data_IF_208017137956
#
_entry.id   IF_208017137956
#
_cell.length_a   1.000
_cell.length_b   1.000
_cell.length_c   1.000
_cell.angle_alpha   90.00
_cell.angle_beta   90.00
_cell.angle_gamma   90.00
#
_symmetry.space_group_name_H-M   'P 1'
#
loop_
_entity.id
_entity.type
_entity.pdbx_description
1 polymer ?
#
# COMPACT_ATOMS: atom_id res chain seq x y z
N UNK A 1 1.63 6.13 20.75
CA UNK A 1 0.32 5.43 19.59
C UNK A 1 0.06 6.82 19.23
N UNK A 2 -0.12 8.16 19.73
CA UNK A 2 -0.48 9.08 19.57
C UNK A 2 0.33 10.18 19.51
N UNK A 3 -0.14 10.69 17.56
CA UNK A 3 0.78 12.02 17.18
C UNK A 3 0.89 11.58 15.84
N UNK A 4 0.38 10.47 15.28
CA UNK A 4 0.39 10.39 13.77
C UNK A 4 -1.11 10.47 13.16
N UNK A 5 -1.20 10.83 11.87
CA UNK A 5 -2.39 10.84 10.99
C UNK A 5 -2.51 9.60 10.76
N UNK A 6 -3.56 9.17 10.15
CA UNK A 6 -3.66 7.87 9.72
C UNK A 6 -4.69 7.26 9.27
N UNK A 7 -4.92 7.30 7.98
CA UNK A 7 -6.08 7.10 7.00
C UNK A 7 -6.54 5.14 7.08
N UNK A 8 -7.00 5.03 7.40
CA UNK A 8 -7.54 3.68 7.29
C UNK A 8 -8.55 3.29 5.87
N UNK A 9 -8.01 2.09 5.68
CA UNK A 9 -8.83 1.77 4.02
C UNK A 9 -9.38 2.83 2.91
N UNK A 10 -8.60 3.74 2.89
CA UNK A 10 -8.73 5.07 2.69
C UNK A 10 -9.39 4.40 1.24
N UNK A 11 -10.15 4.95 0.27
CA UNK A 11 -10.58 4.86 -0.76
C UNK A 11 -9.30 5.78 -1.75
N UNK A 12 -9.09 4.75 -3.05
CA UNK A 12 -8.24 5.40 -4.03
C UNK A 12 -9.01 5.61 -5.38
N UNK A 13 -9.38 6.49 -5.51
CA UNK A 13 -10.28 6.78 -6.68
C UNK A 13 -9.12 6.55 -8.27
N UNK A 14 -9.69 5.92 -8.92
CA UNK A 14 -9.13 5.91 -10.49
C UNK A 14 -9.69 6.32 -11.03
N UNK A 15 -9.02 7.36 -11.85
CA UNK A 15 -9.48 7.47 -13.18
C UNK A 15 -8.77 7.23 -14.62
N UNK A 16 -9.79 6.90 -15.50
CA UNK A 16 -9.22 6.59 -16.84
C UNK A 16 -10.20 7.38 -18.68
N UNK A 17 -9.37 8.13 -18.86
CA UNK A 17 -9.48 9.08 -20.01
C UNK A 17 -10.89 9.62 -19.22
N UNK A 18 -10.77 10.52 -18.11
CA UNK A 18 -11.80 11.82 -17.51
C UNK A 18 -13.46 10.57 -17.59
N UNK A 19 -13.26 9.02 -16.72
CA UNK A 19 -13.77 8.46 -16.11
C UNK A 19 -13.21 7.97 -15.15
N UNK A 20 -14.13 8.31 -14.07
CA UNK A 20 -13.64 7.67 -12.64
C UNK A 20 -14.44 6.00 -12.84
N UNK A 21 -13.38 5.33 -12.39
CA UNK A 21 -13.50 3.59 -12.56
C UNK A 21 -14.06 3.42 -10.92
N UNK A 22 -14.92 2.59 -10.84
CA UNK A 22 -15.67 1.65 -9.41
C UNK A 22 -15.09 0.75 -9.45
N UNK A 23 -13.76 0.81 -9.38
CA UNK A 23 -12.83 -0.39 -8.98
C UNK A 23 -12.62 -0.88 -7.95
N UNK A 24 -13.01 -0.09 -7.18
CA UNK A 24 -13.14 -0.44 -5.56
C UNK A 24 -11.82 -0.29 -4.51
N UNK A 25 -10.86 0.32 -5.45
CA UNK A 25 -9.33 0.21 -4.46
C UNK A 25 -9.79 1.06 -3.50
N UNK A 26 -8.97 0.44 -2.19
CA UNK A 26 -8.47 0.59 -1.43
C UNK A 26 -7.18 0.61 -0.31
N UNK A 27 -6.78 1.94 -0.19
CA UNK A 27 -5.17 1.10 0.74
C UNK A 27 -5.69 1.11 1.99
N UNK A 28 -4.55 0.08 2.75
CA UNK A 28 -5.22 -0.64 4.01
C UNK A 28 -4.96 0.30 4.95
N UNK A 29 -3.80 1.23 4.89
CA UNK A 29 -3.26 2.50 5.48
C UNK A 29 -2.48 3.43 4.82
N UNK A 30 -2.95 4.56 5.44
CA UNK A 30 -1.97 5.61 4.39
C UNK A 30 -1.78 6.60 5.63
N UNK A 31 -0.50 7.00 6.05
CA UNK A 31 -0.08 7.59 7.25
C UNK A 31 0.78 8.97 6.97
N UNK A 32 0.50 10.08 7.65
CA UNK A 32 0.80 11.35 7.32
C UNK A 32 0.30 11.52 6.24
N UNK A 33 -0.53 11.16 5.18
CA UNK A 33 -0.71 11.26 3.40
C UNK A 33 0.50 11.34 3.03
N UNK A 34 1.71 10.27 4.02
CA UNK A 34 3.25 10.32 2.71
C UNK A 34 3.53 8.80 2.84
N UNK A 35 3.18 8.03 3.21
CA UNK A 35 3.52 6.64 3.65
C UNK A 35 2.19 5.43 3.39
N UNK A 36 2.20 4.67 2.17
CA UNK A 36 1.03 3.27 2.53
C UNK A 36 1.46 2.32 3.13
N UNK A 37 0.46 1.85 3.61
CA UNK A 37 1.33 0.43 4.33
C UNK A 37 0.13 -0.69 3.40
N UNK A 38 0.47 -1.73 3.19
CA UNK A 38 -0.44 -2.80 2.85
C UNK A 38 0.20 -3.79 3.46
N UNK A 39 -1.04 -4.68 4.07
CA UNK A 39 -1.01 -5.76 4.62
C UNK A 39 -1.25 -7.38 4.38
N UNK A 40 -0.62 -8.27 4.20
CA UNK A 40 -0.95 -9.36 3.65
C UNK A 40 -0.48 -10.54 4.70
N UNK A 41 -0.73 -11.94 4.62
CA UNK A 41 -0.84 -12.74 4.78
C UNK A 41 -1.05 -13.94 4.34
N UNK A 42 -0.01 -14.39 3.87
CA UNK A 42 0.34 -15.01 2.41
C UNK A 42 1.58 -15.84 2.22
N UNK A 43 1.77 -17.49 2.09
CA UNK A 43 2.82 -17.76 2.19
C UNK A 43 4.32 -16.83 1.52
N UNK A 44 3.92 -16.56 0.66
CA UNK A 44 5.38 -15.56 -0.16
C UNK A 44 4.86 -14.35 -1.12
N UNK A 45 5.43 -12.89 -0.61
CA UNK A 45 5.01 -12.07 -1.48
C UNK A 45 5.13 -12.39 -2.63
N UNK A 46 4.46 -12.40 -3.90
CA UNK A 46 4.47 -12.75 -5.20
C UNK A 46 4.12 -11.18 -5.89
N UNK A 47 5.13 -11.26 -7.08
CA UNK A 47 5.39 -9.71 -8.00
C UNK A 47 4.07 -8.92 -8.03
N UNK A 48 3.38 -9.81 -8.09
CA UNK A 48 1.57 -8.90 -8.28
C UNK A 48 1.24 -8.25 -6.44
N UNK A 49 1.71 -8.22 -5.67
CA UNK A 49 1.24 -7.41 -4.43
C UNK A 49 2.15 -6.37 -4.51
N UNK A 50 3.52 -6.53 -5.08
CA UNK A 50 4.54 -4.88 -5.46
C UNK A 50 4.13 -4.32 -6.69
N UNK A 51 3.44 -4.87 -7.62
CA UNK A 51 2.94 -4.31 -8.65
C UNK A 51 1.64 -3.18 -7.89
N UNK A 52 0.52 -4.66 -7.24
CA UNK A 52 -0.73 -3.11 -6.14
C UNK A 52 -0.32 -2.01 -5.63
N UNK A 53 1.21 -1.75 -4.96
CA UNK A 53 1.40 -1.43 -4.37
C UNK A 53 2.09 0.12 -5.28
N UNK A 54 3.22 -0.47 -5.99
CA UNK A 54 3.13 0.50 -6.83
C UNK A 54 1.95 0.95 -7.90
N UNK A 55 1.26 0.58 -7.43
CA UNK A 55 0.09 0.98 -8.90
C UNK A 55 -0.85 2.37 -7.62
N UNK A 56 -0.75 2.03 -6.53
CA UNK A 56 -1.43 2.62 -5.42
C UNK A 56 -0.60 4.23 -4.82
N UNK A 57 0.82 4.27 -5.38
CA UNK A 57 2.42 4.95 -5.12
C UNK A 57 1.84 5.84 -6.65
N UNK A 58 1.86 5.37 -7.91
CA UNK A 58 1.68 6.11 -8.80
C UNK A 58 0.08 6.75 -8.99
N UNK A 59 -0.79 6.45 -8.57
CA UNK A 59 -2.10 6.93 -8.41
C UNK A 59 -2.26 8.04 -7.16
N UNK A 60 -1.07 7.80 -5.95
CA UNK A 60 -1.29 8.58 -4.73
C UNK A 60 -0.70 9.72 -5.05
N UNK A 61 -0.77 10.81 -4.29
CA UNK A 61 0.33 11.81 -3.86
C UNK A 61 1.81 11.20 -2.90
N UNK A 62 1.55 9.63 -2.51
CA UNK A 62 2.96 9.06 -1.97
C UNK A 62 4.05 9.08 -2.91
N UNK A 63 5.09 8.56 -1.96
CA UNK A 63 6.23 7.98 -2.66
C UNK A 63 6.45 6.93 -2.03
N UNK A 64 6.22 6.80 -0.61
CA UNK A 64 7.40 5.59 -0.25
C UNK A 64 5.88 4.61 0.67
N UNK A 65 5.85 3.57 -0.09
CA UNK A 65 5.19 1.83 0.31
C UNK A 65 6.01 1.17 1.13
N UNK A 66 5.10 0.67 1.90
CA UNK A 66 5.73 -0.68 2.63
C UNK A 66 4.38 -1.64 2.84
N UNK A 67 5.24 -2.90 2.46
CA UNK A 67 4.33 -4.28 2.06
C UNK A 67 4.89 -5.24 3.19
N UNK A 68 3.48 -5.55 4.07
CA UNK A 68 4.09 -6.29 5.50
C UNK A 68 3.54 -7.58 5.19
N UNK A 69 4.15 -8.68 4.94
CA UNK A 69 3.24 -10.04 5.10
C UNK A 69 3.56 -10.67 6.54
N UNK A 70 2.28 -10.92 7.17
CA UNK A 70 2.49 -11.23 8.74
C UNK A 70 2.86 -13.11 8.66
N UNK A 71 2.74 -13.64 7.08
CA UNK A 71 2.58 -15.03 7.37
C UNK A 71 4.34 -15.47 7.58
N UNK A 72 4.77 -15.05 8.74
CA UNK A 72 6.39 -15.19 9.15
C UNK A 72 6.57 -15.23 10.45
N UNK A 73 7.94 -15.43 10.71
CA UNK A 73 8.06 -15.79 12.38
C UNK A 73 8.35 -14.14 13.04
N UNK A 74 8.88 -13.87 12.20
CA UNK A 74 9.57 -12.02 12.32
C UNK A 74 9.81 -11.26 11.10
N UNK A 75 9.41 -10.25 11.43
CA UNK A 75 8.91 -9.18 10.08
C UNK A 75 10.56 -9.31 9.31
N UNK A 76 10.94 -9.25 9.90
CA UNK A 76 13.03 -8.93 9.44
C UNK A 76 12.71 -10.29 8.17
N UNK A 77 12.25 -11.44 8.13
CA UNK A 77 12.98 -12.63 7.69
C UNK A 77 11.75 -12.25 6.31
N UNK A 78 11.78 -11.79 5.90
CA UNK A 78 11.26 -11.30 4.51
C UNK A 78 9.81 -10.98 4.84
N UNK A 79 9.25 -10.30 5.78
CA UNK A 79 8.17 -10.05 5.85
C UNK A 79 7.80 -8.68 5.47
N UNK A 80 8.83 -7.84 5.32
CA UNK A 80 8.74 -6.40 5.18
C UNK A 80 9.61 -6.53 3.62
N UNK A 81 8.92 -5.29 2.83
CA UNK A 81 8.89 -4.85 1.58
C UNK A 81 9.08 -3.36 1.45
N UNK A 82 10.34 -2.61 1.17
CA UNK A 82 10.03 -0.89 0.91
C UNK A 82 10.13 -0.85 -0.33
N UNK A 83 9.18 0.13 -0.86
CA UNK A 83 9.49 0.45 -2.13
C UNK A 83 9.41 2.15 -2.11
N UNK A 84 10.16 2.77 -3.13
CA UNK A 84 9.94 3.99 -3.03
C UNK A 84 9.96 4.68 -4.37
N UNK A 85 9.15 4.81 -4.63
CA UNK A 85 9.04 6.07 -6.21
C UNK A 85 9.46 7.61 -6.66
N UNK A 86 10.09 7.87 -7.71
CA UNK A 86 10.38 9.01 -7.93
C UNK A 86 9.20 9.81 -7.66
#
# INVERSE_FOLDING_TARGET
>A
LRGLKIEHEKPLPVFYKDVMLDCGYRLDLVVEGQVIVEVKSVKTIAPIHEAQLLSYLKMSDCKRGLLLNFNVLMLKDGGIRRMIVR
#
